data_IF_267418515058
#
_entry.id   IF_267418515058
#
_cell.length_a   1.000
_cell.length_b   1.000
_cell.length_c   1.000
_cell.angle_alpha   90.00
_cell.angle_beta   90.00
_cell.angle_gamma   90.00
#
_symmetry.space_group_name_H-M   'P 1'
#
loop_
_entity.id
_entity.type
_entity.pdbx_description
1 polymer ?
#
# COMPACT_ATOMS: atom_id res chain seq x y z
N UNK A 1 -8.08 -19.14 12.71
CA UNK A 1 -8.93 -18.17 11.79
C UNK A 1 -8.42 -16.36 11.74
N UNK A 2 -8.44 -15.94 10.87
CA UNK A 2 -7.75 -14.90 9.94
C UNK A 2 -9.10 -13.77 11.09
N UNK A 3 -8.59 -12.70 12.11
CA UNK A 3 -9.22 -11.63 12.34
C UNK A 3 -9.44 -10.60 11.44
N UNK A 4 -11.00 -10.80 10.23
CA UNK A 4 -10.75 -10.17 9.28
C UNK A 4 -10.94 -8.83 10.00
N UNK A 5 -10.21 -7.51 9.51
CA UNK A 5 -10.39 -5.95 9.99
C UNK A 5 -11.17 -5.20 9.26
N UNK A 6 -12.73 -5.89 8.79
CA UNK A 6 -13.03 -5.13 7.93
C UNK A 6 -13.50 -3.92 8.23
N UNK A 7 -13.30 -3.67 9.14
CA UNK A 7 -13.88 -1.80 9.71
C UNK A 7 -12.74 -1.16 9.06
N UNK A 8 -11.64 -1.83 9.00
CA UNK A 8 -10.17 -0.74 8.76
C UNK A 8 -9.97 -0.56 7.23
N UNK A 9 -10.32 -2.16 6.44
CA UNK A 9 -10.19 -2.45 4.86
C UNK A 9 -10.44 -3.23 4.02
N UNK A 10 -12.16 -2.26 4.71
CA UNK A 10 -13.38 -2.82 3.62
C UNK A 10 -13.25 -2.33 2.22
N UNK A 11 -12.56 -0.83 2.33
CA UNK A 11 -12.93 -0.63 1.28
C UNK A 11 -11.60 -0.25 0.37
N UNK A 12 -10.24 -0.61 1.23
CA UNK A 12 -9.23 -0.55 0.70
C UNK A 12 -8.71 -1.78 0.14
N UNK A 13 -7.72 -1.82 -1.12
CA UNK A 13 -6.85 -3.07 -1.15
C UNK A 13 -5.46 -2.96 -1.19
N UNK A 14 -5.21 -2.60 0.41
CA UNK A 14 -3.56 -2.39 1.03
C UNK A 14 -2.51 -3.50 -0.16
N UNK A 15 -1.34 -3.28 -0.78
CA UNK A 15 -0.34 -3.82 -1.26
C UNK A 15 0.47 -3.43 -0.54
N UNK A 16 1.34 -4.69 -0.04
CA UNK A 16 2.02 -5.18 0.94
C UNK A 16 3.96 -5.13 0.14
N UNK A 17 4.97 -4.37 0.09
CA UNK A 17 5.96 -4.83 -0.45
C UNK A 17 7.08 -5.91 0.06
N UNK A 18 6.66 -6.81 0.98
CA UNK A 18 7.00 -8.12 1.42
C UNK A 18 8.08 -7.73 2.47
N UNK A 19 8.31 -6.47 3.18
CA UNK A 19 9.61 -6.36 4.16
C UNK A 19 8.69 -5.27 4.94
N UNK A 20 8.15 -3.78 4.91
CA UNK A 20 7.75 -2.51 6.00
C UNK A 20 7.08 -1.89 5.33
N UNK A 21 6.56 -2.07 3.93
CA UNK A 21 6.12 -1.02 3.36
C UNK A 21 4.46 -1.07 2.56
N UNK A 22 3.42 -0.72 3.08
CA UNK A 22 2.37 -1.27 2.73
C UNK A 22 1.76 0.34 2.16
N UNK A 23 1.05 -0.06 1.28
CA UNK A 23 0.42 1.58 -0.02
C UNK A 23 -1.01 1.22 -0.31
N UNK A 24 -2.04 2.20 0.10
CA UNK A 24 -2.81 2.23 -0.34
C UNK A 24 -3.47 3.10 -1.22
N UNK A 25 -4.83 3.36 -1.99
CA UNK A 25 -5.11 3.71 -2.68
C UNK A 25 -6.15 4.97 -1.73
N UNK A 26 -6.03 4.40 -0.82
CA UNK A 26 -7.35 5.78 0.29
C UNK A 26 -6.40 5.89 0.99
N UNK A 27 -6.58 7.01 2.11
CA UNK A 27 -6.24 6.69 3.69
C UNK A 27 -7.18 5.70 4.63
N UNK A 28 -6.06 5.09 5.28
CA UNK A 28 -7.11 4.43 6.44
C UNK A 28 -7.96 5.12 7.46
N UNK A 29 -8.77 4.66 7.70
CA UNK A 29 -9.55 5.22 9.30
C UNK A 29 -8.84 5.22 10.38
N UNK A 30 -7.73 5.36 10.48
CA UNK A 30 -5.87 4.90 11.20
C UNK A 30 -5.68 6.20 12.10
N UNK A 31 -6.06 7.54 11.18
CA UNK A 31 -5.70 8.25 11.29
C UNK A 31 -3.61 8.70 10.86
N UNK A 32 -3.09 9.85 11.84
CA UNK A 32 -1.67 9.58 11.91
C UNK A 32 -1.07 8.44 13.09
N UNK A 33 -1.90 7.98 13.93
CA UNK A 33 -1.85 7.52 14.89
C UNK A 33 -1.17 6.10 14.45
N UNK A 34 0.26 5.20 15.41
CA UNK A 34 0.57 4.10 15.10
C UNK A 34 -0.84 2.92 15.56
N UNK A 35 -1.49 2.32 15.01
CA UNK A 35 -2.34 1.17 15.28
C UNK A 35 -1.75 -0.03 15.33
N UNK A 36 -2.03 -1.19 15.89
CA UNK A 36 -1.84 -2.26 16.32
C UNK A 36 -2.52 -3.76 16.11
N UNK A 37 -2.32 -4.27 15.20
CA UNK A 37 -3.27 -5.57 14.73
C UNK A 37 -2.86 -6.94 15.21
N UNK A 38 -3.86 -7.57 15.69
CA UNK A 38 -3.68 -8.76 16.21
C UNK A 38 -3.85 -9.72 14.75
N UNK A 39 -2.63 -10.45 14.63
CA UNK A 39 -3.02 -11.36 13.67
C UNK A 39 -2.62 -13.14 13.91
N UNK A 40 -3.97 -13.42 14.13
CA UNK A 40 -3.71 -14.95 14.21
C UNK A 40 -3.22 -16.02 12.94
N UNK A 41 -2.13 -16.35 12.53
CA UNK A 41 -1.79 -17.08 11.49
C UNK A 41 -1.84 -18.69 11.56
N UNK A 42 -2.94 -19.66 11.02
CA UNK A 42 -2.65 -20.67 11.32
C UNK A 42 -1.45 -21.47 10.57
N UNK A 43 -0.52 -21.80 12.02
CA UNK A 43 0.42 -22.72 11.51
C UNK A 43 0.15 -24.17 10.68
N UNK A 44 1.35 -24.54 10.16
CA UNK A 44 1.12 -26.01 9.67
C UNK A 44 1.33 -26.99 10.96
N UNK A 45 1.67 -26.75 12.21
CA UNK A 45 1.52 -27.20 13.36
C UNK A 45 0.25 -26.79 14.38
N UNK A 46 0.07 -27.81 15.01
CA UNK A 46 -0.88 -27.29 16.16
C UNK A 46 -1.12 -26.28 16.87
N UNK A 47 -0.41 -25.63 16.84
CA UNK A 47 -0.11 -24.02 17.58
C UNK A 47 -0.09 -22.78 16.76
N UNK A 48 -1.76 -22.36 16.88
CA UNK A 48 -1.86 -21.02 15.82
C UNK A 48 -0.43 -19.91 16.32
N UNK A 49 -0.24 -19.27 15.48
CA UNK A 49 0.72 -18.09 15.86
C UNK A 49 0.31 -17.14 16.10
N UNK A 50 0.22 -16.45 17.16
CA UNK A 50 -0.14 -14.76 17.00
C UNK A 50 1.22 -13.69 16.70
N UNK A 51 1.03 -12.53 15.75
CA UNK A 51 1.43 -11.98 15.18
C UNK A 51 1.03 -10.69 15.83
N UNK A 52 1.56 -9.83 16.52
CA UNK A 52 1.29 -8.15 16.48
C UNK A 52 1.85 -7.59 15.24
N UNK A 53 0.82 -7.19 14.64
CA UNK A 53 1.82 -5.55 13.00
C UNK A 53 1.35 -4.37 13.92
N UNK A 54 2.15 -3.39 13.78
CA UNK A 54 1.89 -2.05 13.89
C UNK A 54 1.90 -1.62 12.58
N UNK A 55 0.41 -1.15 11.90
CA UNK A 55 0.52 0.35 10.59
C UNK A 55 0.76 1.36 11.73
N UNK A 56 1.73 2.24 11.14
CA UNK A 56 1.89 3.77 11.15
C UNK A 56 1.73 4.48 9.84
N UNK A 57 0.76 5.61 9.59
CA UNK A 57 1.15 6.54 8.42
C UNK A 57 2.52 7.28 8.39
N UNK A 58 2.89 7.12 6.85
CA UNK A 58 3.98 7.38 6.58
C UNK A 58 4.31 9.02 6.17
N UNK A 59 3.31 8.69 4.93
CA UNK A 59 3.47 9.88 3.91
C UNK A 59 2.30 9.70 3.04
N UNK A 60 2.42 10.25 2.07
CA UNK A 60 1.57 10.89 0.92
C UNK A 60 2.60 10.56 -0.63
N UNK A 61 2.06 9.75 -1.25
CA UNK A 61 3.23 10.10 -2.76
C UNK A 61 1.96 10.65 -3.75
N UNK A 62 2.46 11.25 -4.73
CA UNK A 62 1.89 11.87 -5.67
C UNK A 62 2.10 11.04 -6.91
N UNK A 63 1.26 10.97 -7.39
CA UNK A 63 1.59 10.40 -8.63
C UNK A 63 1.84 11.53 -10.04
N UNK A 64 1.13 12.36 -9.67
CA UNK A 64 1.76 13.31 -10.87
C UNK A 64 2.51 14.07 -10.90
N UNK A 65 3.57 14.22 -9.68
CA UNK A 65 5.22 14.62 -9.64
C UNK A 65 6.08 13.77 -10.41
N UNK A 66 5.37 12.90 -10.63
CA UNK A 66 5.83 11.37 -11.45
C UNK A 66 5.66 11.34 -12.69
N UNK A 67 4.87 11.95 -13.27
CA UNK A 67 4.41 11.75 -14.74
C UNK A 67 5.14 13.06 -14.72
N UNK A 68 5.13 14.11 -14.10
CA UNK A 68 5.99 15.41 -14.47
C UNK A 68 7.29 15.16 -14.43
N UNK A 69 7.73 14.21 -13.96
CA UNK A 69 9.54 14.23 -14.04
C UNK A 69 9.33 12.81 -15.31
N UNK A 70 8.62 12.31 -15.78
CA UNK A 70 8.59 11.34 -17.15
C UNK A 70 8.48 11.83 -17.84
N UNK A 71 7.63 13.67 -18.13
CA UNK A 71 7.71 14.08 -19.18
C UNK A 71 8.74 15.29 -19.55
N UNK A 72 9.69 15.65 -18.20
CA UNK A 72 10.90 16.09 -18.17
C UNK A 72 10.66 17.72 -17.79
N UNK A 73 9.68 17.60 -16.86
CA UNK A 73 9.25 18.91 -16.47
C UNK A 73 9.84 18.73 -14.81
N UNK A 74 10.29 18.44 -14.54
CA UNK A 74 10.93 17.89 -13.43
C UNK A 74 12.03 17.38 -13.24
N UNK A 75 13.27 17.82 -13.02
CA UNK A 75 14.69 17.09 -12.96
C UNK A 75 14.98 15.81 -11.86
N UNK A 76 14.11 15.94 -11.16
CA UNK A 76 14.07 14.78 -9.75
C UNK A 76 13.05 14.10 -9.79
N UNK A 77 13.59 12.99 -10.01
CA UNK A 77 12.32 11.99 -9.92
C UNK A 77 11.77 11.12 -8.41
N UNK A 78 10.67 11.15 -7.62
CA UNK A 78 10.24 10.79 -6.81
C UNK A 78 10.39 9.46 -6.25
N UNK A 79 11.56 9.07 -5.85
CA UNK A 79 12.02 7.51 -5.57
C UNK A 79 10.94 6.76 -4.85
N UNK A 80 10.35 7.39 -3.77
CA UNK A 80 8.96 7.26 -3.41
C UNK A 80 7.74 6.40 -4.31
N UNK A 81 7.70 7.32 -4.95
CA UNK A 81 6.31 6.86 -6.39
C UNK A 81 6.93 5.61 -7.41
N UNK A 82 8.21 6.25 -7.50
CA UNK A 82 8.89 4.91 -8.42
C UNK A 82 8.77 3.35 -7.75
N UNK A 83 8.97 3.68 -6.21
CA UNK A 83 9.14 2.46 -5.41
C UNK A 83 7.76 1.53 -5.27
N UNK A 84 6.73 2.65 -4.64
CA UNK A 84 5.06 2.25 -4.65
C UNK A 84 4.77 1.67 -5.91
N UNK A 85 4.85 2.01 -7.06
CA UNK A 85 4.29 1.71 -8.24
C UNK A 85 4.90 0.47 -8.82
N UNK A 86 6.51 0.18 -8.19
CA UNK A 86 7.03 -1.34 -8.56
C UNK A 86 6.41 -2.13 -8.13
N UNK A 87 5.98 -1.82 -6.17
CA UNK A 87 5.66 -2.81 -5.77
C UNK A 87 4.18 -2.76 -5.74
N UNK A 88 3.39 -1.91 -6.33
CA UNK A 88 2.12 -2.13 -6.80
C UNK A 88 2.19 -3.24 -7.99
N UNK A 89 2.79 -2.77 -8.98
CA UNK A 89 3.21 -3.43 -10.93
C UNK A 89 3.57 -5.21 -10.03
N UNK A 90 4.36 -5.15 -9.06
CA UNK A 90 4.71 -6.62 -8.50
C UNK A 90 3.41 -7.28 -8.15
N UNK A 91 2.60 -6.38 -7.59
CA UNK A 91 1.56 -7.55 -7.20
C UNK A 91 0.33 -7.60 -8.10
N UNK A 92 0.55 -6.95 -9.11
CA UNK A 92 -0.42 -7.53 -10.53
C UNK A 92 -0.41 -8.38 -11.21
N UNK A 93 -1.09 -9.84 -10.84
CA UNK A 93 -0.97 -11.36 -11.57
C UNK A 93 -1.30 -11.15 -12.70
N UNK A 94 -1.71 -9.87 -13.35
CA UNK A 94 -2.19 -9.55 -14.46
C UNK A 94 -2.53 -8.43 -14.96
N UNK A 95 -2.99 -8.81 -16.53
CA UNK A 95 -3.78 -7.80 -17.87
C UNK A 95 -4.94 -6.98 -17.23
N UNK A 96 -5.64 -7.37 -16.47
CA UNK A 96 -6.97 -6.91 -15.54
C UNK A 96 -6.41 -5.59 -14.51
N UNK A 97 -5.29 -5.72 -14.01
CA UNK A 97 -4.87 -4.35 -13.09
C UNK A 97 -4.21 -3.66 -13.75
N UNK A 98 -3.30 -3.55 -15.05
CA UNK A 98 -2.75 -2.93 -16.02
C UNK A 98 -4.04 -1.67 -16.26
N UNK A 99 -5.14 -2.42 -16.80
CA UNK A 99 -6.00 -1.95 -17.59
C UNK A 99 -6.57 -1.16 -16.56
N UNK A 100 -6.92 -1.55 -15.12
CA UNK A 100 -6.98 -0.93 -14.26
C UNK A 100 -6.05 0.42 -13.79
N UNK A 101 -4.90 -0.07 -13.53
CA UNK A 101 -3.83 1.22 -13.10
C UNK A 101 -3.41 2.00 -14.40
N UNK A 102 -4.01 1.84 -15.63
CA UNK A 102 -3.75 3.10 -17.09
C UNK A 102 -5.24 3.59 -17.18
N UNK A 103 -6.15 2.94 -16.10
CA UNK A 103 -7.63 4.06 -15.92
C UNK A 103 -7.23 4.57 -15.03
N UNK A 104 -6.68 4.22 -13.68
CA UNK A 104 -6.22 5.02 -12.41
C UNK A 104 -5.24 5.79 -12.51
N UNK A 105 -4.59 5.71 -13.46
CA UNK A 105 -3.66 6.75 -13.30
C UNK A 105 -4.45 8.06 -13.83
N UNK A 106 -5.29 8.62 -13.14
CA UNK A 106 -5.90 10.06 -12.95
C UNK A 106 -4.36 10.63 -12.14
N UNK A 107 -3.38 11.56 -13.06
CA UNK A 107 -2.99 12.22 -12.02
C UNK A 107 -3.19 13.32 -10.65
N UNK A 108 -4.34 12.95 -10.80
CA UNK A 108 -5.05 13.79 -9.33
C UNK A 108 -5.29 12.81 -8.17
N UNK A 109 -4.79 11.61 -8.40
CA UNK A 109 -5.01 10.27 -7.25
C UNK A 109 -3.71 10.45 -6.93
N UNK A 110 -3.61 11.00 -5.72
CA UNK A 110 -2.06 10.13 -4.76
C UNK A 110 -2.33 8.95 -3.71
N UNK A 111 -1.19 8.57 -3.63
CA UNK A 111 -1.02 6.93 -2.73
C UNK A 111 -1.14 7.17 -1.53
N UNK A 112 -1.30 7.03 -0.37
CA UNK A 112 -0.95 6.64 1.03
C UNK A 112 -0.16 5.80 1.59
N UNK A 113 1.19 6.28 1.64
CA UNK A 113 2.20 4.98 2.47
C UNK A 113 2.02 5.01 3.81
N UNK A 114 2.00 3.71 4.33
CA UNK A 114 1.90 3.17 5.94
C UNK A 114 3.07 2.30 5.81
N UNK A 115 4.25 2.53 7.18
CA UNK A 115 5.10 1.79 7.97
C UNK A 115 4.49 0.56 8.08
N UNK A 116 4.84 -0.74 8.41
CA UNK A 116 4.60 -1.85 9.06
C UNK A 116 6.10 -1.81 10.13
N UNK A 117 5.73 -1.81 11.26
CA UNK A 117 6.84 -1.99 12.26
C UNK A 117 6.16 -3.17 13.11
#
# INVERSE_FOLDING_TARGET
MIRSFGKYFSSTRPVYDGKRNMYTREPLPIGREKMEFEVTLPGDSAVERQFTVTVKWAGQVSLSTLEDAMEGRVRQVPFEAVQAMDVILRHLPSLKWVNILCSDIDPRRNFTIFFLI
#
